data_IF_103653165396
#
_entry.id   IF_103653165396
#
_cell.length_a   1.000
_cell.length_b   1.000
_cell.length_c   1.000
_cell.angle_alpha   90.00
_cell.angle_beta   90.00
_cell.angle_gamma   90.00
#
_symmetry.space_group_name_H-M   'P 1'
#
loop_
_entity.id
_entity.type
_entity.pdbx_description
1 polymer ?
#
# COMPACT_ATOMS: atom_id res chain seq x y z
N UNK A 1 -5.06 -6.41 12.74
CA UNK A 1 -6.11 -7.22 11.95
C UNK A 1 -6.54 -8.01 13.22
N UNK A 2 -7.86 -7.97 12.96
CA UNK A 2 -8.52 -9.20 13.72
C UNK A 2 -8.22 -10.39 13.41
N UNK A 3 -7.39 -11.26 14.04
CA UNK A 3 -7.48 -13.04 13.29
C UNK A 3 -8.42 -13.97 13.70
N UNK A 4 -9.22 -13.75 14.30
CA UNK A 4 -10.58 -14.24 14.76
C UNK A 4 -11.45 -14.43 13.62
N UNK A 5 -11.86 -12.98 13.00
CA UNK A 5 -12.41 -12.72 11.90
C UNK A 5 -12.02 -13.65 10.43
N UNK A 6 -10.74 -13.62 10.15
CA UNK A 6 -10.61 -14.60 9.59
C UNK A 6 -11.35 -15.85 8.97
N UNK A 7 -11.56 -15.96 7.44
CA UNK A 7 -12.40 -17.17 7.63
C UNK A 7 -12.07 -18.35 6.93
N UNK A 8 -10.71 -18.67 7.98
CA UNK A 8 -10.62 -20.08 8.29
C UNK A 8 -10.72 -21.31 7.25
N UNK A 9 -12.22 -21.61 7.43
CA UNK A 9 -12.90 -22.87 6.74
C UNK A 9 -12.87 -22.52 5.14
N UNK A 10 -12.90 -21.35 4.82
CA UNK A 10 -12.67 -21.02 3.22
C UNK A 10 -11.27 -21.07 3.04
N UNK A 11 -10.34 -20.52 3.58
CA UNK A 11 -8.94 -20.58 3.45
C UNK A 11 -8.23 -22.53 3.88
N UNK A 12 -9.34 -23.40 4.06
CA UNK A 12 -8.54 -24.38 4.49
C UNK A 12 -9.01 -25.47 3.28
N UNK A 13 -10.45 -24.97 2.53
CA UNK A 13 -10.92 -25.59 1.28
C UNK A 13 -10.13 -24.77 0.15
N UNK A 14 -10.02 -24.11 0.17
CA UNK A 14 -9.23 -23.22 -1.30
C UNK A 14 -7.39 -23.34 -1.23
N UNK A 15 -7.06 -24.47 -0.21
CA UNK A 15 -5.73 -24.65 0.46
C UNK A 15 -6.10 -26.25 -0.38
N UNK A 16 -6.67 -26.73 0.17
CA UNK A 16 -6.85 -28.62 -0.54
C UNK A 16 -7.33 -28.25 -2.17
N UNK A 17 -8.16 -27.52 -2.36
CA UNK A 17 -8.60 -27.48 -3.67
C UNK A 17 -7.83 -27.05 -4.83
N UNK A 18 -6.58 -25.92 -4.22
CA UNK A 18 -5.81 -25.88 -5.17
C UNK A 18 -4.39 -26.80 -4.99
N UNK A 19 -4.35 -27.92 -4.22
CA UNK A 19 -3.12 -28.73 -4.13
C UNK A 19 -3.97 -30.57 -4.71
N UNK A 20 -5.17 -30.07 -4.94
CA UNK A 20 -5.90 -31.44 -5.70
C UNK A 20 -5.90 -30.56 -7.08
N UNK A 21 -5.86 -29.39 -7.53
CA UNK A 21 -6.09 -29.18 -9.37
C UNK A 21 -4.36 -28.60 -9.86
N UNK A 22 -3.75 -27.98 -9.03
CA UNK A 22 -2.55 -27.98 -9.83
C UNK A 22 -1.19 -29.03 -9.12
N UNK A 23 -1.82 -30.06 -9.74
CA UNK A 23 -0.59 -31.09 -9.38
C UNK A 23 0.83 -30.49 -9.38
N UNK A 24 1.75 -30.38 -10.05
CA UNK A 24 3.22 -30.43 -10.64
C UNK A 24 3.55 -28.37 -10.37
N UNK A 25 2.67 -27.98 -10.75
CA UNK A 25 3.48 -26.29 -11.14
C UNK A 25 3.53 -25.74 -9.28
N UNK A 26 2.75 -26.02 -8.68
CA UNK A 26 3.35 -25.94 -7.27
C UNK A 26 4.93 -25.98 -6.78
N UNK A 27 5.26 -27.22 -7.74
CA UNK A 27 6.77 -27.17 -7.20
C UNK A 27 8.15 -26.75 -7.72
N UNK A 28 7.23 -26.17 -9.22
CA UNK A 28 8.42 -25.25 -9.78
C UNK A 28 8.57 -23.38 -9.52
N UNK A 29 9.65 -23.36 -10.15
CA UNK A 29 9.84 -21.45 -9.67
C UNK A 29 9.06 -20.74 -10.81
N UNK A 30 8.44 -20.25 -9.72
CA UNK A 30 7.44 -19.52 -10.93
C UNK A 30 7.66 -18.09 -11.34
N UNK A 31 7.28 -17.36 -11.94
CA UNK A 31 7.37 -16.22 -12.58
C UNK A 31 8.18 -14.82 -11.95
N UNK A 32 9.04 -14.47 -12.13
CA UNK A 32 9.97 -13.53 -11.16
C UNK A 32 8.58 -12.58 -10.84
N UNK A 33 8.07 -11.85 -11.32
CA UNK A 33 7.00 -11.25 -10.94
C UNK A 33 5.97 -11.11 -9.82
N UNK A 34 5.67 -12.61 -10.30
CA UNK A 34 4.85 -13.67 -9.25
C UNK A 34 3.60 -14.37 -10.21
N UNK A 35 3.15 -15.09 -9.78
CA UNK A 35 1.71 -15.63 -10.76
C UNK A 35 0.99 -14.36 -11.44
N UNK A 36 0.74 -14.70 -12.85
CA UNK A 36 0.26 -13.91 -13.89
C UNK A 36 -1.26 -13.82 -13.68
N UNK A 37 -2.14 -15.29 -13.01
CA UNK A 37 -3.47 -14.87 -12.72
C UNK A 37 -4.08 -14.24 -11.22
N UNK A 38 -3.17 -14.64 -10.22
CA UNK A 38 -3.00 -13.67 -9.23
C UNK A 38 -2.61 -12.05 -9.18
N UNK A 39 -1.66 -11.55 -10.63
CA UNK A 39 -1.54 -10.44 -10.78
C UNK A 39 -2.31 -9.58 -11.28
N UNK A 40 -3.38 -10.20 -12.57
CA UNK A 40 -4.15 -9.86 -13.41
C UNK A 40 -5.65 -9.85 -12.48
N UNK A 41 -5.88 -10.53 -11.48
CA UNK A 41 -7.21 -10.03 -10.30
C UNK A 41 -6.98 -8.78 -9.18
N UNK A 42 -5.80 -8.86 -9.22
CA UNK A 42 -5.16 -7.54 -8.21
C UNK A 42 -5.64 -6.45 -9.43
N UNK A 43 -4.85 -6.86 -10.70
CA UNK A 43 -4.65 -4.89 -11.67
C UNK A 43 -6.74 -4.93 -11.86
N UNK A 44 -7.40 -6.08 -11.63
CA UNK A 44 -9.37 -6.27 -11.36
C UNK A 44 -9.84 -5.09 -10.54
N UNK A 45 -8.70 -5.76 -9.10
CA UNK A 45 -8.90 -5.30 -7.89
C UNK A 45 -8.88 -3.60 -7.95
N UNK A 46 -7.71 -3.50 -8.64
CA UNK A 46 -7.35 -2.18 -8.25
C UNK A 46 -8.13 -1.05 -8.99
N UNK A 47 -8.44 -1.56 -10.35
CA UNK A 47 -9.59 -0.53 -11.23
C UNK A 47 -10.76 -0.12 -10.59
N UNK A 48 -11.46 -1.44 -9.70
CA UNK A 48 -12.82 -1.72 -9.21
C UNK A 48 -12.59 -0.53 -7.78
N UNK A 49 -11.51 -0.72 -7.24
CA UNK A 49 -11.58 -0.44 -5.70
C UNK A 49 -10.99 1.04 -5.13
N UNK A 50 -9.69 1.29 -6.70
CA UNK A 50 -8.75 2.48 -6.36
C UNK A 50 -9.15 3.16 -7.52
N UNK A 51 -9.93 2.84 -8.50
CA UNK A 51 -10.33 3.72 -9.99
C UNK A 51 -9.09 3.68 -10.70
N UNK A 52 -8.11 3.08 -10.64
CA UNK A 52 -6.86 2.80 -11.94
C UNK A 52 -6.62 1.42 -12.32
N UNK A 53 -6.30 1.76 -13.74
CA UNK A 53 -6.41 0.80 -14.79
C UNK A 53 -4.69 0.70 -14.78
N UNK A 54 -4.12 -0.41 -14.48
CA UNK A 54 -3.25 -1.16 -14.96
C UNK A 54 -2.65 -2.30 -15.97
N UNK A 55 -2.11 -2.81 -15.98
CA UNK A 55 -1.18 -3.78 -16.76
C UNK A 55 -0.70 -5.27 -15.97
N UNK A 56 -0.64 -6.47 -15.90
CA UNK A 56 -0.28 -7.05 -15.34
C UNK A 56 0.88 -7.37 -15.41
N UNK A 57 1.96 -6.60 -16.28
CA UNK A 57 3.12 -6.73 -16.66
C UNK A 57 3.86 -5.30 -15.91
N UNK A 58 2.77 -4.32 -15.47
CA UNK A 58 3.62 -3.57 -14.50
C UNK A 58 3.67 -3.99 -13.20
N UNK A 59 2.61 -5.00 -13.05
CA UNK A 59 2.65 -5.23 -11.19
C UNK A 59 3.70 -6.71 -10.73
N UNK A 60 4.14 -6.24 -9.80
CA UNK A 60 5.15 -7.14 -9.19
C UNK A 60 4.89 -7.62 -7.86
N UNK A 61 4.92 -8.82 -7.57
CA UNK A 61 4.12 -9.61 -6.28
C UNK A 61 5.42 -9.34 -5.51
N UNK A 62 5.64 -9.36 -4.19
CA UNK A 62 6.79 -9.84 -3.27
C UNK A 62 5.83 -9.59 -1.70
N UNK A 63 7.20 -9.87 -0.98
CA UNK A 63 6.68 -10.37 0.42
C UNK A 63 7.29 -9.35 1.16
N UNK A 64 6.10 -8.52 1.88
CA UNK A 64 6.15 -7.33 2.47
C UNK A 64 6.81 -5.52 1.89
N UNK A 65 6.86 -4.73 2.74
CA UNK A 65 6.99 -3.92 2.05
C UNK A 65 8.71 -3.50 2.06
N UNK A 66 9.64 -4.35 2.57
CA UNK A 66 10.79 -4.46 2.70
C UNK A 66 11.43 -4.90 1.55
N UNK A 67 10.55 -6.06 0.96
CA UNK A 67 11.34 -6.22 -0.50
C UNK A 67 10.53 -5.18 -1.65
N UNK A 68 10.27 -4.54 -1.27
CA UNK A 68 9.21 -3.92 -2.45
C UNK A 68 10.23 -2.54 -2.54
N UNK A 69 10.34 -2.14 -1.17
CA UNK A 69 11.68 -1.21 -1.09
C UNK A 69 13.08 -1.60 -1.64
N UNK A 70 13.24 -2.66 -1.46
CA UNK A 70 14.90 -3.29 -2.31
C UNK A 70 14.54 -3.33 -3.47
N UNK A 71 13.78 -3.39 -4.42
CA UNK A 71 13.30 -3.36 -5.73
C UNK A 71 13.07 -1.89 -5.96
N UNK A 72 12.73 -1.14 -5.48
CA UNK A 72 12.62 0.77 -5.53
C UNK A 72 14.16 1.12 -5.81
N UNK A 73 14.99 0.94 -4.67
CA UNK A 73 16.52 0.95 -3.92
C UNK A 73 17.55 0.80 -5.58
N UNK A 74 17.27 -0.98 -5.66
CA UNK A 74 17.99 -0.71 -6.90
C UNK A 74 17.20 -0.25 -7.99
N UNK A 75 16.25 0.33 -8.35
CA UNK A 75 15.65 1.11 -9.78
C UNK A 75 16.34 2.05 -9.60
N UNK A 76 16.27 2.96 -8.44
CA UNK A 76 16.42 4.40 -8.00
C UNK A 76 17.90 4.74 -7.54
N UNK A 77 19.05 4.17 -7.62
CA UNK A 77 20.63 4.08 -7.27
C UNK A 77 20.80 5.63 -7.19
N UNK A 78 21.24 5.92 -6.12
CA UNK A 78 21.74 7.23 -5.73
C UNK A 78 21.26 8.58 -5.63
N UNK A 79 19.55 8.34 -5.59
CA UNK A 79 18.51 9.09 -6.22
C UNK A 79 18.59 9.69 -4.38
N UNK A 80 17.66 11.17 -3.82
CA UNK A 80 17.58 11.51 -2.89
C UNK A 80 15.91 10.71 -2.51
N UNK A 81 15.46 10.83 -1.73
CA UNK A 81 14.66 10.38 -1.06
C UNK A 81 13.85 11.28 -0.37
N UNK A 82 12.64 12.06 -0.59
CA UNK A 82 11.62 12.85 0.64
C UNK A 82 10.72 11.63 1.38
N UNK A 83 11.17 11.42 2.59
CA UNK A 83 9.95 10.59 3.74
C UNK A 83 9.14 11.84 4.51
N UNK A 84 7.90 11.50 4.60
CA UNK A 84 7.26 12.29 5.62
C UNK A 84 8.11 12.08 7.02
N UNK A 85 7.21 12.93 7.49
CA UNK A 85 7.62 13.37 8.76
C UNK A 85 7.14 14.43 9.72
N UNK A 86 6.19 13.63 10.51
CA UNK A 86 6.56 11.83 11.12
C UNK A 86 6.49 11.09 10.21
N UNK A 87 6.97 9.90 9.81
CA UNK A 87 6.70 8.44 9.54
C UNK A 87 6.82 7.19 10.58
N UNK A 88 6.56 5.93 9.84
CA UNK A 88 6.54 4.85 10.91
C UNK A 88 8.58 4.39 10.61
N UNK A 89 8.51 4.12 11.99
CA UNK A 89 10.50 3.92 12.74
C UNK A 89 10.68 3.05 11.46
N UNK A 90 10.46 1.85 10.95
CA UNK A 90 10.52 1.16 10.29
C UNK A 90 11.19 1.92 9.08
N UNK A 91 10.57 2.95 8.17
CA UNK A 91 11.14 3.16 7.09
C UNK A 91 12.49 3.57 6.92
N UNK A 92 12.40 4.83 8.17
CA UNK A 92 13.84 5.20 8.45
C UNK A 92 14.74 4.23 8.63
N UNK A 93 14.88 3.79 9.65
CA UNK A 93 15.84 2.33 9.63
C UNK A 93 15.86 1.38 8.36
N UNK A 94 14.88 0.96 7.75
CA UNK A 94 15.26 0.57 5.95
C UNK A 94 15.81 1.33 5.58
N UNK A 95 15.78 2.87 5.20
CA UNK A 95 16.51 3.99 5.15
C UNK A 95 18.08 3.94 5.05
N UNK A 96 18.30 3.81 6.32
CA UNK A 96 19.52 4.07 7.10
C UNK A 96 20.01 2.43 6.98
N UNK A 97 20.03 1.64 6.75
CA UNK A 97 20.46 -0.10 6.70
C UNK A 97 21.00 0.21 5.39
N UNK A 98 20.29 0.57 4.47
CA UNK A 98 20.41 0.31 2.66
C UNK A 98 21.40 1.26 2.59
N UNK A 99 21.90 2.48 3.38
CA UNK A 99 22.41 3.36 2.63
C UNK A 99 21.92 4.14 1.84
N UNK A 100 20.77 4.65 1.61
CA UNK A 100 19.28 5.36 0.75
C UNK A 100 19.78 6.80 1.70
N UNK A 101 20.07 7.86 0.68
CA UNK A 101 20.32 9.31 0.99
C UNK A 101 18.63 9.65 1.28
N UNK A 102 18.06 10.19 2.30
CA UNK A 102 17.23 10.60 2.41
C UNK A 102 16.74 12.12 3.25
N UNK A 103 15.86 13.02 2.93
CA UNK A 103 15.25 14.41 3.63
C UNK A 103 14.04 14.00 4.21
N UNK A 104 13.81 14.30 5.60
CA UNK A 104 12.87 14.33 5.87
C UNK A 104 11.96 15.71 5.64
N UNK A 105 10.34 15.87 5.22
CA UNK A 105 9.76 16.25 4.57
C UNK A 105 8.47 16.83 5.66
N UNK A 106 8.35 17.81 5.73
CA UNK A 106 7.17 18.41 6.87
C UNK A 106 5.96 18.06 6.37
N UNK A 107 4.96 17.75 7.07
CA UNK A 107 3.56 17.44 7.12
C UNK A 107 2.80 18.86 7.80
N UNK A 108 2.02 19.10 6.85
CA UNK A 108 0.72 20.38 7.29
C UNK A 108 -0.73 19.49 7.17
N UNK A 109 -1.69 20.37 7.48
CA UNK A 109 -2.74 19.75 7.77
C UNK A 109 -3.31 19.10 6.42
N UNK A 110 -2.96 19.87 4.93
CA UNK A 110 -2.90 18.77 4.10
C UNK A 110 -2.36 17.78 3.30
N UNK A 111 -1.04 18.06 4.18
CA UNK A 111 -0.26 16.51 3.74
C UNK A 111 1.06 16.90 3.25
N UNK A 112 1.72 16.51 2.85
CA UNK A 112 3.18 16.61 2.77
C UNK A 112 3.39 18.08 2.12
N UNK A 113 4.60 18.42 2.61
CA UNK A 113 4.77 20.14 2.30
C UNK A 113 5.80 19.87 0.79
N UNK A 114 5.23 20.15 -0.75
CA UNK A 114 5.67 20.07 -1.66
C UNK A 114 7.20 20.79 -1.74
N UNK A 115 6.86 22.51 -1.68
CA UNK A 115 8.33 23.30 -1.70
C UNK A 115 9.24 22.59 -0.76
N UNK A 116 9.20 22.20 0.58
CA UNK A 116 10.63 21.06 1.25
C UNK A 116 11.00 20.33 -0.03
N UNK A 117 10.21 19.20 -0.80
CA UNK A 117 11.01 18.37 -1.64
C UNK A 117 11.79 19.40 -2.91
N UNK A 118 11.12 20.38 -3.44
CA UNK A 118 12.00 21.22 -4.08
C UNK A 118 13.26 22.02 -3.39
N UNK A 119 13.37 22.47 -2.55
CA UNK A 119 14.13 23.12 -1.57
C UNK A 119 15.12 22.05 -1.36
N UNK A 120 15.18 20.65 -1.43
CA UNK A 120 16.05 19.98 -0.79
C UNK A 120 16.26 18.92 -2.34
N UNK A 121 15.91 19.45 -3.28
CA UNK A 121 16.55 18.60 -4.32
C UNK A 121 16.25 17.22 -4.57
N UNK A 122 15.10 16.87 -4.38
CA UNK A 122 14.56 15.42 -3.58
C UNK A 122 13.80 15.07 -5.11
N UNK A 123 14.19 13.54 -5.33
CA UNK A 123 14.11 13.25 -6.65
C UNK A 123 12.72 11.53 -6.91
N UNK A 124 12.45 10.94 -5.44
CA UNK A 124 11.88 10.08 -5.10
C UNK A 124 10.62 10.79 -3.59
N UNK A 125 9.77 11.20 -3.97
CA UNK A 125 8.95 11.62 -2.80
C UNK A 125 8.05 9.90 -2.33
N UNK A 126 8.09 9.60 -1.27
CA UNK A 126 7.34 8.72 -0.38
C UNK A 126 6.73 9.16 0.28
N UNK A 127 5.12 8.50 0.03
CA UNK A 127 4.11 8.99 0.59
C UNK A 127 2.81 8.41 0.96
N UNK A 128 1.80 8.50 2.38
CA UNK A 128 0.64 7.58 2.20
C UNK A 128 -0.46 8.65 2.29
N UNK A 129 -0.44 8.87 1.29
CA UNK A 129 -1.72 9.92 1.11
C UNK A 129 -3.59 9.40 1.38
N UNK A 130 -3.66 8.04 1.48
CA UNK A 130 -4.81 7.83 1.63
C UNK A 130 -4.91 8.46 2.97
N UNK A 131 -3.99 7.73 4.03
CA UNK A 131 -4.30 7.90 5.61
C UNK A 131 -2.59 7.72 5.97
N UNK A 132 -2.25 9.18 6.58
CA UNK A 132 -0.54 9.04 6.75
C UNK A 132 -0.20 8.73 8.10
N UNK A 133 0.47 8.10 8.04
CA UNK A 133 1.27 7.53 9.46
C UNK A 133 2.50 8.11 10.05
N UNK A 134 1.88 8.60 11.69
CA UNK A 134 0.97 8.09 12.19
C UNK A 134 -0.19 9.20 12.67
N UNK A 135 0.03 10.49 11.98
CA UNK A 135 -0.90 11.67 12.17
C UNK A 135 -2.60 11.31 11.70
N UNK A 136 -2.71 10.46 10.56
CA UNK A 136 -4.34 10.12 10.40
C UNK A 136 -4.54 10.75 9.20
N UNK A 137 -3.87 12.12 8.65
CA UNK A 137 -4.20 12.71 7.91
C UNK A 137 -4.00 12.21 6.25
N UNK A 138 -5.54 12.48 5.58
CA UNK A 138 -5.64 12.21 4.31
C UNK A 138 -5.17 13.61 3.45
N UNK A 139 -4.01 13.08 2.69
CA UNK A 139 -3.89 14.09 1.70
C UNK A 139 -4.87 14.81 0.73
N UNK A 140 -5.01 15.92 0.63
CA UNK A 140 -6.04 17.34 0.02
C UNK A 140 -5.88 16.68 -1.13
N UNK A 141 -6.79 16.84 -2.11
CA UNK A 141 -7.34 16.94 -3.51
C UNK A 141 -6.22 17.76 -4.27
N UNK A 142 -5.75 19.12 -3.26
CA UNK A 142 -5.33 20.39 -3.78
C UNK A 142 -3.49 19.75 -4.02
N UNK A 143 -3.69 19.74 -2.41
CA UNK A 143 -1.77 18.85 -2.30
C UNK A 143 -1.75 17.47 -3.13
N UNK A 144 -2.41 16.64 -3.49
CA UNK A 144 -1.84 15.69 -4.42
C UNK A 144 -1.97 15.80 -6.07
N UNK A 145 -2.60 17.27 -6.17
CA UNK A 145 -2.74 18.13 -7.67
C UNK A 145 -1.03 18.58 -7.49
N UNK A 146 -0.56 19.23 -6.40
CA UNK A 146 0.58 19.86 -6.05
C UNK A 146 1.69 18.70 -6.34
N UNK A 147 1.66 17.82 -5.71
CA UNK A 147 2.73 16.84 -5.78
C UNK A 147 3.22 16.06 -7.00
N UNK A 148 1.63 15.70 -7.61
CA UNK A 148 1.52 15.52 -8.94
C UNK A 148 2.14 16.22 -10.00
N UNK A 149 2.25 17.56 -10.08
CA UNK A 149 2.83 18.97 -10.90
C UNK A 149 4.18 18.73 -10.60
N UNK A 150 4.56 18.64 -9.28
CA UNK A 150 6.13 18.60 -8.98
C UNK A 150 6.73 17.26 -9.76
N UNK A 151 5.93 16.04 -9.60
CA UNK A 151 6.66 14.86 -10.45
C UNK A 151 6.93 15.18 -11.37
N UNK A 152 5.90 16.02 -12.28
CA UNK A 152 6.18 16.13 -13.80
C UNK A 152 7.06 17.78 -14.32
N UNK A 153 7.46 18.02 -13.63
CA UNK A 153 8.49 18.99 -13.58
C UNK A 153 9.79 18.78 -14.40
N UNK A 154 9.93 17.25 -13.52
CA UNK A 154 11.20 16.70 -13.74
C UNK A 154 11.28 15.56 -14.26
N UNK A 155 11.64 14.82 -15.13
CA UNK A 155 11.55 13.07 -15.76
C UNK A 155 12.14 12.17 -14.88
N UNK A 156 13.17 12.51 -14.14
CA UNK A 156 14.14 11.91 -12.68
C UNK A 156 12.99 11.64 -11.51
N UNK A 157 11.97 12.39 -11.75
CA UNK A 157 10.89 12.54 -10.31
C UNK A 157 9.83 11.77 -10.30
N UNK A 158 9.75 10.77 -9.51
CA UNK A 158 8.20 9.62 -8.98
C UNK A 158 8.28 9.92 -7.70
N UNK A 159 6.64 9.63 -7.70
CA UNK A 159 6.10 9.50 -6.24
C UNK A 159 5.89 8.07 -5.53
N UNK A 160 6.12 7.48 -5.08
CA UNK A 160 5.98 6.33 -3.90
C UNK A 160 5.02 6.21 -3.58
N UNK A 161 3.43 5.87 -3.73
CA UNK A 161 2.24 6.12 -3.04
C UNK A 161 2.46 4.68 -2.29
N UNK A 162 2.06 4.53 -0.97
CA UNK A 162 1.91 3.64 -0.16
C UNK A 162 1.08 3.42 0.50
N UNK A 163 -0.09 2.79 0.12
CA UNK A 163 -1.70 2.38 0.21
C UNK A 163 -1.95 0.87 1.08
N UNK A 164 -2.00 1.35 2.26
CA UNK A 164 -1.39 0.04 3.17
C UNK A 164 -3.14 -0.27 4.19
N UNK A 165 -3.90 0.33 4.32
CA UNK A 165 -5.25 0.67 4.44
C UNK A 165 -6.37 0.96 4.40
N UNK A 166 -6.05 1.38 2.64
CA UNK A 166 -7.48 2.55 1.99
C UNK A 166 -8.60 1.98 2.07
N UNK A 167 -8.68 -0.24 2.25
CA UNK A 167 -10.13 -0.38 2.36
C UNK A 167 -10.69 -0.31 3.28
N UNK A 168 -9.96 0.24 4.66
CA UNK A 168 -10.96 0.79 6.17
C UNK A 168 -11.17 2.35 6.02
N UNK A 169 -12.25 2.94 4.91
CA UNK A 169 -12.56 4.04 4.99
C UNK A 169 -14.72 3.68 5.52
N UNK A 170 -14.86 4.52 7.02
CA UNK A 170 -15.56 4.64 7.43
C UNK A 170 -16.87 5.41 7.04
N UNK A 171 -16.08 6.75 6.64
CA UNK A 171 -17.35 8.02 6.72
C UNK A 171 -16.81 8.59 5.24
N UNK A 172 -17.92 9.19 4.48
CA UNK A 172 -17.91 9.88 3.15
C UNK A 172 -17.21 8.51 1.88
N UNK A 173 -17.22 9.46 1.00
CA UNK A 173 -16.80 8.46 -0.45
C UNK A 173 -15.28 8.58 -0.36
N UNK A 174 -14.95 6.84 -0.93
CA UNK A 174 -13.46 6.75 -0.94
C UNK A 174 -12.88 7.24 -1.58
N UNK A 175 -11.98 7.82 -1.04
CA UNK A 175 -10.77 8.88 -2.40
C UNK A 175 -10.34 8.18 -3.43
N UNK A 176 -10.02 8.20 -4.62
CA UNK A 176 -9.27 7.89 -5.48
C UNK A 176 -7.74 7.11 -4.80
N UNK A 177 -7.10 6.73 -5.59
CA UNK A 177 -5.68 6.59 -4.97
C UNK A 177 -5.27 7.88 -5.79
N UNK A 178 -3.85 8.09 -5.40
CA UNK A 178 -3.15 9.23 -5.90
C UNK A 178 -2.80 9.21 -7.77
N UNK A 179 -1.88 7.25 -7.73
CA UNK A 179 -2.16 7.00 -9.17
C UNK A 179 -3.35 6.79 -10.07
N UNK A 180 -4.37 7.07 -9.36
CA UNK A 180 -6.00 7.18 -10.45
C UNK A 180 -5.94 8.10 -10.99
N UNK A 181 -5.44 9.38 -10.98
CA UNK A 181 -4.95 10.90 -11.41
C UNK A 181 -3.83 11.19 -11.73
N UNK A 182 -2.87 9.99 -11.99
CA UNK A 182 -1.72 10.11 -12.60
C UNK A 182 -1.54 10.08 -13.77
N UNK A 183 -1.67 11.20 -14.87
CA UNK A 183 -1.73 11.10 -16.03
C UNK A 183 -0.04 10.49 -16.91
N UNK A 184 0.71 11.06 -16.26
CA UNK A 184 1.82 11.55 -16.29
C UNK A 184 2.85 9.58 -16.57
N UNK A 185 1.89 8.66 -15.64
CA UNK A 185 2.90 7.48 -15.50
C UNK A 185 3.96 7.78 -14.08
N UNK A 186 3.67 8.76 -13.43
CA UNK A 186 4.74 9.06 -12.50
C UNK A 186 4.92 8.62 -10.92
N UNK A 187 3.64 7.84 -10.63
CA UNK A 187 3.55 6.97 -9.75
C UNK A 187 3.49 5.78 -9.50
N UNK A 188 4.62 5.46 -8.47
CA UNK A 188 4.89 3.92 -8.53
C UNK A 188 3.56 3.63 -7.40
N UNK A 189 3.15 2.45 -7.54
CA UNK A 189 2.48 2.12 -6.01
C UNK A 189 2.22 1.12 -5.69
N UNK A 190 2.41 1.06 -4.06
CA UNK A 190 2.59 0.38 -3.42
C UNK A 190 1.03 -0.30 -2.66
N UNK A 191 0.91 -1.72 -2.22
CA UNK A 191 -0.21 -2.20 -1.65
C UNK A 191 0.19 -3.30 -0.99
N UNK A 192 -1.15 -4.10 0.05
CA UNK A 192 -0.58 -4.64 0.94
C UNK A 192 -1.83 -5.44 1.19
N UNK A 193 -1.52 -6.98 1.17
CA UNK A 193 -3.07 -7.98 1.97
C UNK A 193 -2.13 -8.30 3.66
N UNK A 194 -1.28 -7.43 3.86
CA UNK A 194 -0.89 -7.61 5.34
C UNK A 194 -1.68 -7.17 6.26
N UNK A 195 -2.63 -5.87 6.09
CA UNK A 195 -3.53 -5.22 7.14
C UNK A 195 -4.97 -5.46 6.69
N UNK A 196 -5.30 -6.13 5.06
CA UNK A 196 -6.66 -6.26 4.61
C UNK A 196 -7.01 -7.72 4.96
N UNK A 197 -5.96 -8.61 5.34
CA UNK A 197 -6.23 -10.01 5.38
C UNK A 197 -5.68 -10.54 6.56
N UNK A 198 -4.07 -10.87 6.75
CA UNK A 198 -3.60 -11.17 7.96
C UNK A 198 -2.34 -10.70 7.99
N UNK A 199 -1.40 -10.11 8.93
CA UNK A 199 -0.06 -10.08 9.34
C UNK A 199 0.58 -11.21 8.31
N UNK A 200 0.53 -12.37 8.56
CA UNK A 200 0.89 -13.18 8.43
C UNK A 200 0.93 -14.31 6.95
N UNK A 201 -0.38 -13.66 6.32
CA UNK A 201 0.20 -13.55 4.59
C UNK A 201 1.44 -12.91 4.08
N UNK A 202 2.15 -12.31 4.09
CA UNK A 202 3.21 -11.78 3.36
C UNK A 202 2.97 -11.64 2.40
N UNK A 203 2.04 -10.94 1.62
CA UNK A 203 1.85 -10.58 0.22
C UNK A 203 1.81 -9.26 0.23
N UNK A 204 2.37 -8.48 -0.38
CA UNK A 204 2.69 -7.19 -1.27
C UNK A 204 2.74 -7.32 -2.24
N UNK A 205 2.27 -6.01 -3.26
CA UNK A 205 2.96 -5.89 -4.29
C UNK A 205 3.21 -4.44 -5.35
N UNK A 206 3.53 -3.98 -5.68
CA UNK A 206 4.16 -3.18 -6.73
C UNK A 206 3.74 -2.44 -7.86
N UNK A 207 2.75 -1.86 -8.70
CA UNK A 207 2.63 -1.23 -9.59
C UNK A 207 3.88 -0.50 -9.94
N UNK A 208 4.30 -0.76 -11.22
CA UNK A 208 5.81 0.19 -11.92
C UNK A 208 4.84 1.33 -12.84
N UNK A 209 5.13 2.83 -13.13
CA UNK A 209 5.64 3.15 -14.40
C UNK A 209 6.24 2.41 -15.67
N UNK A 210 5.32 2.42 -16.82
CA UNK A 210 5.68 1.53 -18.10
C UNK A 210 7.06 2.51 -18.54
N UNK A 211 7.79 3.03 -18.45
CA UNK A 211 9.26 3.85 -18.55
C UNK A 211 10.02 2.80 -17.43
N UNK A 212 9.43 2.33 -16.27
CA UNK A 212 10.65 1.69 -15.15
C UNK A 212 10.58 0.07 -15.59
N UNK A 213 9.73 -0.15 -16.48
CA UNK A 213 9.77 -1.59 -16.81
C UNK A 213 11.30 -2.71 -16.97
N UNK A 214 11.26 -1.82 -18.22
CA UNK A 214 12.68 -2.07 -18.82
C UNK A 214 13.53 -2.05 -18.45
N UNK A 215 13.82 -1.00 -17.12
CA UNK A 215 14.69 -0.74 -16.24
C UNK A 215 14.64 -1.76 -15.27
N UNK A 216 13.55 -2.14 -14.37
CA UNK A 216 13.91 -3.05 -13.72
C UNK A 216 14.01 -4.57 -13.79
N UNK A 217 13.35 -4.97 -15.59
CA UNK A 217 13.97 -6.01 -16.25
C UNK A 217 15.86 -6.07 -15.97
N UNK A 218 16.53 -4.94 -16.57
CA UNK A 218 17.82 -5.18 -16.68
C UNK A 218 18.64 -5.16 -15.68
N UNK A 219 18.13 -3.90 -14.69
CA UNK A 219 18.98 -4.44 -13.27
C UNK A 219 18.31 -5.38 -12.18
N UNK A 220 17.31 -6.20 -12.11
CA UNK A 220 16.82 -6.96 -11.56
C UNK A 220 16.52 -8.26 -12.42
N UNK A 221 17.16 -9.26 -13.13
CA UNK A 221 16.85 -10.16 -14.32
C UNK A 221 17.12 -11.30 -13.49
N UNK A 222 17.60 -11.81 -12.36
CA UNK A 222 17.79 -12.42 -11.57
C UNK A 222 17.06 -12.45 -10.18
N UNK A 223 16.04 -11.59 -10.31
CA UNK A 223 15.29 -11.44 -8.79
C UNK A 223 14.01 -12.55 -9.30
N UNK A 224 13.67 -13.13 -7.88
CA UNK A 224 12.96 -14.21 -7.68
C UNK A 224 11.86 -13.79 -6.72
N UNK A 225 10.29 -13.63 -7.04
CA UNK A 225 9.62 -13.38 -6.58
C UNK A 225 8.71 -14.13 -4.94
N UNK A 226 9.49 -13.74 -3.98
CA UNK A 226 9.59 -14.53 -2.71
C UNK A 226 8.42 -15.05 -2.05
N UNK A 227 7.39 -14.92 -2.84
CA UNK A 227 6.28 -15.42 -2.35
C UNK A 227 6.03 -16.62 -2.74
N UNK A 228 5.62 -17.88 -2.10
CA UNK A 228 5.91 -19.11 -2.32
C UNK A 228 4.29 -19.53 -3.42
N UNK A 229 4.29 -20.13 -4.68
CA UNK A 229 3.53 -20.32 -5.67
C UNK A 229 1.89 -20.55 -5.13
N UNK A 230 2.30 -21.40 -4.37
CA UNK A 230 1.23 -22.03 -3.17
C UNK A 230 0.64 -20.95 -2.84
N UNK A 231 0.73 -19.92 -1.79
CA UNK A 231 0.14 -19.01 -1.49
C UNK A 231 -0.18 -18.10 -2.31
N UNK A 232 0.34 -17.79 -3.58
CA UNK A 232 -0.22 -17.03 -4.28
C UNK A 232 -1.18 -17.58 -4.90
N UNK A 233 -1.43 -19.15 -5.54
CA UNK A 233 -2.23 -19.58 -6.31
C UNK A 233 -3.90 -19.19 -5.01
N UNK A 234 -3.48 -19.74 -3.73
CA UNK A 234 -4.27 -19.39 -2.58
C UNK A 234 -5.02 -17.99 -2.85
N UNK A 235 -4.34 -16.89 -3.24
CA UNK A 235 -4.48 -15.33 -2.61
C UNK A 235 -5.46 -15.72 -4.00
N UNK A 236 -4.86 -15.41 -4.88
CA UNK A 236 -5.90 -15.40 -6.53
C UNK A 236 -7.19 -15.95 -6.30
N UNK A 237 -7.12 -17.80 -5.90
CA UNK A 237 -8.72 -17.77 -5.72
C UNK A 237 -9.61 -17.00 -4.83
N UNK A 238 -8.92 -16.76 -3.76
CA UNK A 238 -9.78 -16.30 -2.81
C UNK A 238 -10.13 -14.77 -3.02
N UNK A 239 -9.44 -14.29 -4.30
CA UNK A 239 -9.96 -12.61 -4.55
C UNK A 239 -10.89 -13.28 -5.52
N UNK A 240 -10.40 -14.32 -6.51
CA UNK A 240 -11.00 -14.16 -7.76
C UNK A 240 -12.95 -14.70 -7.64
N UNK A 241 -12.98 -15.46 -6.65
CA UNK A 241 -13.95 -16.28 -5.92
C UNK A 241 -14.94 -15.65 -5.00
N UNK A 242 -14.38 -13.62 -4.87
CA UNK A 242 -14.90 -12.79 -4.39
C UNK A 242 -14.76 -12.73 -2.81
N UNK A 243 -14.16 -13.94 -2.20
CA UNK A 243 -14.13 -14.03 -0.96
C UNK A 243 -13.19 -12.83 0.02
N UNK A 244 -12.57 -12.28 -0.58
CA UNK A 244 -11.82 -11.43 -0.32
C UNK A 244 -12.85 -10.02 -0.26
N UNK A 245 -13.85 -9.59 -0.87
CA UNK A 245 -14.27 -8.34 -1.13
C UNK A 245 -15.40 -8.72 -0.27
N UNK A 246 -15.58 -9.80 0.37
CA UNK A 246 -16.77 -10.35 1.50
C UNK A 246 -16.05 -10.03 2.41
N UNK A 247 -15.08 -10.40 2.75
CA UNK A 247 -13.91 -10.42 4.03
C UNK A 247 -13.66 -8.53 4.41
N UNK A 248 -13.07 -8.16 3.19
CA UNK A 248 -13.08 -6.70 3.76
C UNK A 248 -14.94 -6.26 4.01
N UNK A 249 -15.46 -6.11 3.70
CA UNK A 249 -16.74 -5.39 3.56
C UNK A 249 -16.90 -5.98 5.35
N UNK A 250 -16.77 -7.53 5.53
CA UNK A 250 -17.07 -7.95 7.37
C UNK A 250 -16.13 -6.94 8.22
N UNK A 251 -15.06 -6.53 7.56
CA UNK A 251 -13.78 -6.25 8.35
C UNK A 251 -14.01 -4.72 8.65
N UNK A 252 -14.34 -4.09 7.48
CA UNK A 252 -14.82 -2.83 7.80
C UNK A 252 -16.57 -1.91 8.38
N UNK A 253 -17.22 -3.01 8.67
CA UNK A 253 -18.06 -3.15 9.71
C UNK A 253 -17.45 -3.20 11.25
N UNK A 254 -17.09 -4.58 11.25
CA UNK A 254 -16.66 -4.65 12.47
C UNK A 254 -15.65 -3.29 12.81
N UNK A 255 -14.48 -3.05 12.62
CA UNK A 255 -13.63 -2.04 12.79
C UNK A 255 -14.47 -0.53 12.90
N UNK A 256 -15.52 -0.28 11.92
CA UNK A 256 -16.31 0.65 12.38
C UNK A 256 -16.74 0.82 13.57
N UNK A 257 -17.14 -0.25 14.01
CA UNK A 257 -18.31 -0.41 15.52
C UNK A 257 -17.00 -0.77 16.51
N UNK A 258 -15.58 -1.13 16.15
CA UNK A 258 -15.01 -1.01 17.30
C UNK A 258 -14.38 0.92 17.50
N UNK A 259 -13.95 1.43 16.19
CA UNK A 259 -13.77 2.67 16.46
C UNK A 259 -14.88 3.89 16.81
N UNK A 260 -15.75 3.31 16.55
CA UNK A 260 -17.40 4.30 17.19
C UNK A 260 -17.06 4.35 19.20
N UNK A 261 -16.86 2.43 19.32
CA UNK A 261 -16.57 2.42 20.31
C UNK A 261 -15.56 3.18 21.43
N UNK A 262 -14.42 3.24 20.82
CA UNK A 262 -13.33 3.89 21.09
C UNK A 262 -13.40 5.59 21.26
N UNK A 263 -13.63 6.16 20.44
CA UNK A 263 -14.26 7.63 19.99
C UNK A 263 -15.31 7.69 21.44
N UNK A 264 -16.02 6.92 21.72
CA UNK A 264 -17.29 7.43 22.91
C UNK A 264 -16.43 7.15 23.87
N UNK A 265 -15.80 6.63 23.93
CA UNK A 265 -15.07 6.06 25.47
C UNK A 265 -14.34 7.50 25.53
N UNK A 266 -13.39 7.90 24.53
CA UNK A 266 -12.82 8.69 25.33
C UNK A 266 -13.03 10.11 24.89
N UNK A 267 -14.18 10.57 24.17
CA UNK A 267 -15.07 11.59 24.47
C UNK A 267 -15.56 11.87 26.11
N UNK A 268 -16.06 10.28 26.29
CA UNK A 268 -17.12 10.91 27.91
C UNK A 268 -15.46 10.72 28.67
N UNK A 269 -14.59 9.56 28.73
CA UNK A 269 -13.61 10.07 29.61
C UNK A 269 -13.03 11.38 30.00
N UNK A 270 -12.86 12.55 28.45
CA UNK A 270 -12.33 13.79 28.27
C UNK A 270 -13.29 14.35 29.57
N UNK A 271 -14.50 14.92 29.23
CA UNK A 271 -15.55 16.06 29.60
C UNK A 271 -15.83 15.24 31.14
N UNK A 272 -15.41 14.27 31.55
CA UNK A 272 -15.96 13.56 33.11
C UNK A 272 -15.06 13.48 33.66
N UNK A 273 -13.88 13.12 33.42
CA UNK A 273 -12.29 12.91 34.55
C UNK A 273 -11.62 13.90 34.52
N UNK A 274 -10.95 14.42 32.81
CA UNK A 274 -9.97 15.43 32.69
C UNK A 274 -10.14 17.10 32.61
N UNK A 275 -11.61 17.22 32.21
CA UNK A 275 -12.43 18.49 32.34
C UNK A 275 -12.03 19.76 31.18
N UNK A 276 -11.09 18.29 30.21
CA UNK A 276 -10.46 18.74 29.26
C UNK A 276 -11.11 17.80 27.58
N UNK A 277 -11.25 19.31 26.89
CA UNK A 277 -11.49 18.48 25.34
C UNK A 277 -10.58 17.87 24.45
N UNK A 278 -10.45 16.75 24.19
CA UNK A 278 -9.99 15.90 23.16
C UNK A 278 -10.58 16.39 22.12
N UNK A 279 -9.11 16.36 21.12
CA UNK A 279 -9.09 16.27 19.91
C UNK A 279 -8.78 15.40 19.28
N UNK A 280 -9.57 14.70 18.53
CA UNK A 280 -9.52 12.96 17.50
C UNK A 280 -8.98 13.67 15.76
N UNK A 281 -7.83 13.33 15.44
CA UNK A 281 -7.84 13.49 14.20
C UNK A 281 -7.18 11.91 13.73
N UNK A 282 -7.93 11.63 12.19
CA UNK A 282 -7.70 10.63 11.01
C UNK A 282 -8.68 9.62 11.91
N UNK A 283 -9.87 9.71 12.40
CA UNK A 283 -10.62 8.49 12.99
C UNK A 283 -11.70 8.35 11.50
N UNK A 284 -11.51 9.06 10.52
CA UNK A 284 -12.80 8.37 9.84
C UNK A 284 -11.79 7.41 8.55
N UNK A 285 -10.89 7.28 8.68
CA UNK A 285 -10.28 6.10 8.00
C UNK A 285 -9.16 5.19 8.62
N UNK A 286 -8.85 4.24 7.72
CA UNK A 286 -7.57 3.00 8.73
C UNK A 286 -7.93 2.19 9.68
N UNK A 287 -6.68 2.12 10.45
CA UNK A 287 -6.67 0.83 11.46
C UNK A 287 -5.78 1.29 12.83
N UNK A 288 -5.61 2.84 12.64
CA UNK A 288 -5.05 3.19 13.25
C UNK A 288 -5.54 4.77 13.89
#
# INVERSE_FOLDING_TARGET
VDSKSLAKTIFKRITKDVYDEENDDLLFQGHIQGDLLLRKSICEYLLQSRGFKVEAEQLIISSGTEYLFYIIFKLFNNEIYGLENPCHKMFKELFLTNNVSFKAISLDEAGVVVEELKKYNVNIAYVTPSHQFPTGTIMSISRRTELLNWANENPDRYIVEDDYDSEFKYTGRPIPALKATDINDKVIYLGSFSKSISPAIRVSYLVLPKALLNIYQRKLPYFICPVPTLNQKILYRFIKDGHFVKHINKMRTLYKKKREFLVNIIKTYSSKILDKEIYIQGADAGLH
#
